data_IF_152831864772
#
_entry.id   IF_152831864772
#
_cell.length_a   1.000
_cell.length_b   1.000
_cell.length_c   1.000
_cell.angle_alpha   90.00
_cell.angle_beta   90.00
_cell.angle_gamma   90.00
#
_symmetry.space_group_name_H-M   'P 1'
#
loop_
_entity.id
_entity.type
_entity.pdbx_description
1 polymer ?
#
# COMPACT_ATOMS: atom_id res chain seq x y z
N UNK A 1 59.40 28.87 43.01
CA UNK A 1 60.31 28.45 42.99
C UNK A 1 59.70 26.79 42.80
N UNK A 2 60.48 25.71 41.94
CA UNK A 2 60.39 24.20 41.78
C UNK A 2 59.19 24.25 40.68
N UNK A 3 59.17 24.11 39.46
CA UNK A 3 59.73 22.86 38.55
C UNK A 3 59.71 21.26 39.24
N UNK A 4 58.76 20.73 38.68
CA UNK A 4 58.87 18.68 38.02
C UNK A 4 58.18 18.79 36.30
N UNK A 5 58.25 19.01 35.55
CA UNK A 5 58.50 18.03 34.86
C UNK A 5 57.59 16.78 34.62
N UNK A 6 57.27 16.53 33.74
CA UNK A 6 57.16 15.92 32.87
C UNK A 6 56.82 15.53 31.72
N UNK A 7 57.76 15.47 30.78
CA UNK A 7 57.92 15.40 29.36
C UNK A 7 57.56 13.75 28.68
N UNK A 8 57.44 13.96 27.21
CA UNK A 8 57.23 12.39 26.61
C UNK A 8 56.00 11.57 26.51
N UNK A 9 55.87 11.23 25.34
CA UNK A 9 55.93 11.25 24.21
C UNK A 9 55.18 10.47 22.91
N UNK A 10 54.52 11.14 22.43
CA UNK A 10 53.50 9.87 21.22
C UNK A 10 54.07 11.42 19.97
N UNK A 11 54.63 10.01 19.24
CA UNK A 11 55.56 10.16 18.40
C UNK A 11 54.40 10.52 16.28
N UNK A 12 54.78 11.11 16.02
CA UNK A 12 54.31 11.41 14.41
C UNK A 12 54.58 10.26 13.62
N UNK A 13 53.74 10.05 12.77
CA UNK A 13 53.52 9.29 12.00
C UNK A 13 52.25 9.77 10.12
N UNK A 14 53.12 10.40 10.08
CA UNK A 14 52.86 11.40 8.86
C UNK A 14 52.95 9.96 7.77
N UNK A 15 51.62 9.98 7.19
CA UNK A 15 51.44 9.10 6.00
C UNK A 15 51.56 9.49 4.35
N UNK A 16 52.06 9.39 3.20
CA UNK A 16 51.97 10.49 2.02
C UNK A 16 51.31 10.73 1.62
N UNK A 17 51.00 12.38 0.89
CA UNK A 17 50.75 12.64 -0.56
C UNK A 17 50.67 11.29 -1.65
N UNK A 18 49.28 11.44 -2.48
CA UNK A 18 49.32 11.46 -3.29
C UNK A 18 48.92 12.35 -4.06
N UNK A 19 49.08 13.29 -4.71
CA UNK A 19 48.21 14.31 -5.39
C UNK A 19 48.06 13.80 -6.93
N UNK A 20 46.84 13.28 -7.73
CA UNK A 20 47.02 13.59 -9.28
C UNK A 20 45.56 14.00 -8.89
N UNK A 21 45.43 15.51 -9.41
CA UNK A 21 44.22 16.40 -10.18
C UNK A 21 44.95 15.33 -11.44
N UNK A 22 43.53 15.30 -12.28
CA UNK A 22 43.03 15.51 -13.80
C UNK A 22 42.15 15.55 -14.07
N UNK A 23 41.49 16.44 -14.66
CA UNK A 23 40.72 17.13 -15.10
C UNK A 23 39.40 16.43 -16.18
N UNK A 24 38.05 16.62 -15.57
CA UNK A 24 36.40 15.63 -16.90
C UNK A 24 36.57 16.47 -17.20
N UNK A 25 36.43 16.50 -18.48
CA UNK A 25 36.02 16.96 -19.48
C UNK A 25 34.59 16.55 -19.57
N UNK A 26 33.49 17.53 -19.91
CA UNK A 26 32.11 17.64 -20.15
C UNK A 26 32.08 17.22 -21.72
N UNK A 27 31.00 16.41 -22.21
CA UNK A 27 30.58 16.14 -23.23
C UNK A 27 30.50 14.83 -24.18
N UNK A 28 29.70 13.75 -24.07
CA UNK A 28 29.45 12.46 -24.63
C UNK A 28 28.55 12.62 -25.34
N UNK A 29 28.08 12.88 -26.65
CA UNK A 29 27.38 12.44 -27.28
C UNK A 29 27.18 10.92 -27.44
N UNK A 30 26.11 10.28 -26.76
CA UNK A 30 25.54 9.07 -27.23
C UNK A 30 24.59 8.70 -28.31
N UNK A 31 25.51 8.45 -29.57
CA UNK A 31 24.77 8.24 -30.78
C UNK A 31 25.04 6.65 -30.50
N UNK A 32 23.69 5.69 -29.70
CA UNK A 32 23.43 4.63 -29.81
C UNK A 32 22.84 3.82 -31.34
N UNK A 33 23.57 3.18 -32.13
CA UNK A 33 23.24 2.40 -33.95
C UNK A 33 22.38 1.45 -32.89
N UNK A 34 21.38 1.43 -33.79
CA UNK A 34 20.55 -0.27 -33.39
C UNK A 34 20.85 -0.88 -34.33
N UNK A 35 21.61 -2.12 -33.49
CA UNK A 35 21.80 -3.28 -34.30
C UNK A 35 20.57 -4.36 -34.33
N UNK A 36 20.08 -4.50 -35.39
CA UNK A 36 19.21 -5.57 -35.48
C UNK A 36 19.93 -7.13 -35.13
N UNK A 37 19.07 -7.61 -34.23
CA UNK A 37 19.54 -8.91 -34.18
C UNK A 37 18.33 -9.86 -34.12
N UNK A 38 18.35 -10.51 -35.73
CA UNK A 38 17.71 -11.87 -36.23
C UNK A 38 17.19 -12.73 -34.79
N UNK A 39 15.83 -12.91 -35.27
CA UNK A 39 15.33 -13.65 -34.34
C UNK A 39 15.22 -15.19 -35.00
N UNK A 40 16.41 -16.20 -34.73
CA UNK A 40 16.69 -17.33 -35.37
C UNK A 40 15.80 -18.24 -34.69
N UNK A 41 14.65 -18.90 -35.31
CA UNK A 41 13.53 -19.95 -35.11
C UNK A 41 14.31 -20.88 -34.89
N UNK A 42 14.11 -21.38 -33.05
CA UNK A 42 14.60 -22.93 -32.93
C UNK A 42 12.79 -24.17 -32.43
N UNK A 43 13.12 -24.68 -32.84
CA UNK A 43 11.70 -25.84 -32.94
C UNK A 43 11.74 -26.19 -31.53
N UNK A 44 11.01 -26.43 -30.95
CA UNK A 44 10.39 -27.45 -29.28
C UNK A 44 11.19 -28.59 -29.76
N UNK A 45 11.63 -28.85 -28.38
CA UNK A 45 11.68 -30.37 -27.56
C UNK A 45 11.24 -30.64 -26.33
N UNK A 46 10.16 -30.70 -25.99
CA UNK A 46 9.62 -31.43 -24.40
C UNK A 46 10.39 -32.21 -24.25
N UNK A 47 11.28 -32.80 -22.88
CA UNK A 47 11.27 -33.77 -22.40
C UNK A 47 10.55 -34.27 -21.32
N UNK A 48 9.99 -35.55 -21.50
CA UNK A 48 9.32 -36.06 -20.36
C UNK A 48 9.60 -36.78 -18.99
N UNK A 49 9.06 -37.00 -18.57
CA UNK A 49 10.10 -37.04 -16.78
C UNK A 49 9.87 -38.50 -17.22
N UNK A 50 10.85 -39.31 -15.77
CA UNK A 50 10.19 -40.17 -15.28
C UNK A 50 10.62 -39.83 -13.31
N UNK A 51 9.99 -40.13 -12.44
CA UNK A 51 9.23 -40.54 -11.17
C UNK A 51 11.40 -40.81 -10.08
N UNK A 52 10.80 -40.25 -9.40
CA UNK A 52 10.57 -40.85 -7.69
C UNK A 52 10.81 -39.62 -6.74
N UNK A 53 10.25 -40.09 -5.61
CA UNK A 53 10.21 -39.26 -3.96
C UNK A 53 11.06 -40.08 -3.43
N UNK A 54 11.43 -39.71 -2.32
CA UNK A 54 11.62 -39.60 -1.03
C UNK A 54 11.00 -38.66 0.01
N UNK A 55 10.28 -38.92 0.36
CA UNK A 55 9.52 -38.21 1.64
C UNK A 55 10.44 -38.45 2.60
N UNK A 56 10.60 -37.22 3.52
CA UNK A 56 10.77 -36.44 4.60
C UNK A 56 9.93 -35.86 5.01
N UNK A 57 8.70 -36.22 5.91
CA UNK A 57 7.79 -35.55 6.85
C UNK A 57 8.81 -35.56 7.80
N UNK A 58 9.14 -34.63 8.46
CA UNK A 58 9.22 -34.21 9.90
C UNK A 58 7.97 -33.72 10.31
N UNK A 59 7.33 -34.37 10.78
CA UNK A 59 6.27 -33.91 11.86
C UNK A 59 6.78 -34.51 13.56
N UNK A 60 7.08 -33.05 14.26
CA UNK A 60 7.33 -33.13 15.41
C UNK A 60 5.53 -32.96 15.62
N UNK A 61 5.24 -33.84 16.89
CA UNK A 61 4.60 -34.10 17.63
C UNK A 61 5.07 -34.14 19.00
N UNK A 62 4.80 -32.48 19.47
CA UNK A 62 4.34 -31.97 20.55
C UNK A 62 3.45 -32.02 21.26
N UNK A 63 3.00 -33.08 21.87
CA UNK A 63 1.90 -32.71 22.70
C UNK A 63 1.93 -31.55 23.99
N UNK A 64 1.35 -30.54 24.22
CA UNK A 64 1.12 -29.63 24.70
C UNK A 64 -0.02 -29.28 25.29
N UNK A 65 -0.74 -30.01 26.27
CA UNK A 65 -1.92 -29.01 27.13
C UNK A 65 -3.16 -28.39 26.53
N UNK A 66 -4.35 -29.57 26.05
CA UNK A 66 -5.43 -28.62 25.54
C UNK A 66 -6.43 -28.58 27.00
N UNK A 67 -6.11 -27.21 27.52
CA UNK A 67 -6.71 -26.94 29.16
C UNK A 67 -8.48 -27.17 28.76
N UNK A 68 -8.72 -28.07 29.76
CA UNK A 68 -10.06 -28.14 29.79
C UNK A 68 -10.14 -27.48 31.33
N UNK A 69 -11.26 -26.23 31.66
CA UNK A 69 -11.79 -26.12 33.23
C UNK A 69 -12.83 -25.52 32.30
N UNK A 70 -13.96 -26.04 32.45
CA UNK A 70 -15.19 -24.82 32.77
C UNK A 70 -16.25 -25.17 34.37
N UNK A 71 -17.51 -24.43 34.51
CA UNK A 71 -17.56 -23.31 34.60
C UNK A 71 -17.86 -23.12 36.06
N UNK A 72 -17.98 -21.90 36.20
CA UNK A 72 -18.38 -21.60 38.05
C UNK A 72 -19.63 -20.21 38.26
N UNK A 73 -20.57 -20.34 38.63
CA UNK A 73 -21.86 -18.68 38.56
C UNK A 73 -21.53 -18.62 39.56
N UNK A 74 -22.71 -17.82 39.98
CA UNK A 74 -23.26 -17.31 40.54
C UNK A 74 -23.02 -16.09 41.67
N UNK A 75 -23.94 -14.43 41.89
CA UNK A 75 -24.30 -13.78 42.64
C UNK A 75 -23.40 -12.50 43.19
N UNK A 76 -24.25 -11.91 42.94
CA UNK A 76 -25.19 -10.03 43.46
C UNK A 76 -24.22 -9.92 44.56
N UNK A 77 -23.60 -8.79 44.97
CA UNK A 77 -24.03 -7.67 46.32
C UNK A 77 -23.38 -6.16 46.04
N UNK A 78 -24.03 -5.15 46.18
CA UNK A 78 -23.71 -4.15 46.04
C UNK A 78 -22.63 -3.35 47.27
N UNK A 79 -22.22 -2.11 46.76
CA UNK A 79 -21.39 -1.10 47.40
C UNK A 79 -21.14 -1.34 48.60
N UNK A 80 -19.82 -0.54 48.92
CA UNK A 80 -19.50 0.17 49.66
C UNK A 80 -18.12 0.92 49.10
N UNK A 81 -17.62 2.36 49.53
CA UNK A 81 -15.92 2.86 49.07
C UNK A 81 -15.18 2.51 50.02
N UNK A 82 -13.96 2.53 49.46
CA UNK A 82 -12.62 2.97 50.98
C UNK A 82 -11.35 3.07 49.73
N UNK A 83 -11.16 4.23 50.33
CA UNK A 83 -9.68 5.05 49.62
C UNK A 83 -8.44 4.34 50.30
N UNK A 84 -7.63 3.56 49.18
CA UNK A 84 -6.20 3.62 49.65
C UNK A 84 -5.00 3.41 48.31
N UNK A 85 -4.79 4.43 48.44
CA UNK A 85 -3.19 4.08 47.77
C UNK A 85 -2.71 3.65 46.28
N UNK A 86 -2.58 4.41 45.15
CA UNK A 86 -2.59 4.23 43.98
C UNK A 86 -0.66 3.80 44.07
N UNK A 87 -0.10 2.64 44.32
CA UNK A 87 1.27 2.61 44.15
C UNK A 87 1.64 2.46 42.41
N UNK A 88 1.94 3.75 41.94
CA UNK A 88 2.89 3.51 40.71
C UNK A 88 3.95 2.41 39.72
N UNK A 89 2.40 1.42 39.54
CA UNK A 89 2.78 0.53 38.56
C UNK A 89 2.47 1.38 37.13
N UNK A 90 3.44 1.33 36.42
CA UNK A 90 3.32 2.01 35.40
C UNK A 90 2.91 1.11 34.22
N UNK A 91 1.21 1.39 34.13
CA UNK A 91 0.41 0.43 33.25
C UNK A 91 0.89 0.76 31.59
N UNK A 92 1.60 -0.26 31.11
CA UNK A 92 1.55 -0.07 29.59
C UNK A 92 0.64 0.82 29.15
N UNK A 93 0.44 1.63 28.32
CA UNK A 93 -0.38 2.69 27.39
C UNK A 93 -0.81 2.24 26.64
N UNK A 94 -2.22 2.09 26.96
CA UNK A 94 -2.98 0.90 26.49
C UNK A 94 -3.96 1.88 25.03
N UNK A 95 -3.11 1.18 23.99
CA UNK A 95 -3.36 1.09 22.61
C UNK A 95 -4.43 0.60 22.48
N UNK A 96 -5.58 1.79 21.71
CA UNK A 96 -6.65 0.90 20.74
C UNK A 96 -6.24 -0.42 20.17
N UNK A 97 -7.49 -1.24 20.52
CA UNK A 97 -6.81 -2.33 19.88
C UNK A 97 -8.17 -1.76 18.98
N UNK A 98 -7.63 -2.49 17.43
CA UNK A 98 -8.59 -2.52 16.17
C UNK A 98 -10.17 -3.89 16.52
N UNK A 99 -10.70 -3.43 16.12
CA UNK A 99 -12.29 -4.36 15.82
C UNK A 99 -11.91 -4.95 14.55
N UNK A 100 -12.70 -6.09 14.25
CA UNK A 100 -12.75 -5.84 12.70
C UNK A 100 -13.95 -6.67 12.49
N UNK A 101 -14.91 -5.87 11.93
CA UNK A 101 -16.34 -5.62 11.74
C UNK A 101 -16.66 -6.15 10.31
N UNK A 102 -17.77 -6.54 10.00
CA UNK A 102 -18.24 -7.18 8.78
C UNK A 102 -18.83 -6.21 7.94
N UNK A 103 -18.67 -6.30 6.45
CA UNK A 103 -18.91 -5.14 5.61
C UNK A 103 -20.49 -4.50 5.67
N UNK A 104 -21.64 -5.24 5.72
CA UNK A 104 -22.99 -4.82 6.14
C UNK A 104 -22.92 -3.84 7.38
N UNK A 105 -22.51 -4.04 8.61
CA UNK A 105 -22.73 -3.33 9.99
C UNK A 105 -21.42 -1.74 9.04
N UNK A 106 -20.71 -1.64 8.16
CA UNK A 106 -20.64 -0.54 8.52
C UNK A 106 -20.79 0.22 6.75
N UNK A 107 -21.70 -0.43 6.06
CA UNK A 107 -22.97 0.11 4.87
C UNK A 107 -24.22 1.02 5.68
N UNK A 108 -24.76 -0.16 6.90
CA UNK A 108 -25.31 0.51 7.61
C UNK A 108 -24.96 1.68 8.59
N UNK A 109 -23.56 1.73 9.01
CA UNK A 109 -22.99 2.74 9.64
C UNK A 109 -22.87 3.80 8.56
N UNK A 110 -22.71 3.71 7.54
CA UNK A 110 -22.77 5.18 6.63
C UNK A 110 -23.90 5.97 6.20
N UNK A 111 -24.96 5.11 6.46
CA UNK A 111 -26.66 5.53 6.62
C UNK A 111 -27.21 6.31 7.70
N UNK A 112 -26.29 5.91 8.85
CA UNK A 112 -26.55 6.27 10.48
C UNK A 112 -26.52 7.75 10.59
N UNK A 113 -27.43 8.62 11.67
CA UNK A 113 -27.27 9.44 11.99
C UNK A 113 -25.97 10.04 12.57
N UNK A 114 -25.23 8.95 13.25
CA UNK A 114 -23.88 9.28 13.73
C UNK A 114 -22.49 9.41 12.99
N UNK A 115 -23.19 9.12 11.76
CA UNK A 115 -22.10 9.28 10.61
C UNK A 115 -21.94 10.70 9.71
N UNK A 116 -23.28 10.80 9.81
CA UNK A 116 -23.91 12.07 9.46
C UNK A 116 -23.42 13.85 10.52
N UNK A 117 -23.38 13.60 11.84
CA UNK A 117 -23.07 14.16 12.46
C UNK A 117 -21.51 14.51 12.79
N UNK A 118 -20.70 13.52 12.11
CA UNK A 118 -19.27 13.12 12.74
C UNK A 118 -18.36 14.04 10.99
N UNK A 119 -18.94 13.49 10.13
CA UNK A 119 -18.81 13.73 8.83
C UNK A 119 -19.88 14.43 7.96
N UNK A 120 -20.74 14.94 8.02
CA UNK A 120 -21.76 16.08 7.05
C UNK A 120 -21.78 15.30 5.96
N UNK A 121 -21.96 15.99 4.94
CA UNK A 121 -21.62 16.01 3.43
C UNK A 121 -20.37 15.54 2.28
N UNK A 122 -19.08 15.86 3.78
CA UNK A 122 -18.09 15.86 2.63
C UNK A 122 -17.23 14.31 3.13
N UNK A 123 -16.31 14.17 2.35
CA UNK A 123 -15.73 12.89 2.12
C UNK A 123 -14.67 12.52 3.38
N UNK A 124 -14.68 11.33 3.94
CA UNK A 124 -14.09 10.71 5.55
C UNK A 124 -12.87 11.92 5.32
N UNK A 125 -11.76 11.54 4.23
CA UNK A 125 -10.27 12.14 4.65
C UNK A 125 -9.98 13.89 4.53
N UNK A 126 -10.96 14.74 4.49
CA UNK A 126 -11.31 15.80 4.59
C UNK A 126 -10.84 16.67 6.09
N UNK A 127 -11.35 16.09 6.72
CA UNK A 127 -10.97 16.27 8.55
C UNK A 127 -9.95 16.23 8.92
N UNK A 128 -8.54 15.29 8.12
CA UNK A 128 -7.64 14.92 8.36
C UNK A 128 -6.31 15.85 7.59
N UNK A 129 -5.44 15.50 8.65
CA UNK A 129 -4.45 16.48 8.49
C UNK A 129 -3.15 15.41 8.77
N UNK A 130 -2.38 15.43 8.42
CA UNK A 130 -0.71 14.45 8.63
C UNK A 130 0.19 15.28 9.19
N UNK A 131 1.03 15.08 10.28
CA UNK A 131 1.83 15.79 10.86
C UNK A 131 3.32 15.03 9.74
N UNK A 132 3.85 16.01 9.64
CA UNK A 132 5.30 15.88 8.45
C UNK A 132 6.45 16.98 9.05
N UNK A 133 7.71 16.98 8.85
CA UNK A 133 8.07 17.66 8.64
C UNK A 133 8.73 18.69 7.32
N UNK A 134 8.86 20.09 7.46
CA UNK A 134 8.79 21.13 6.89
C UNK A 134 7.45 21.66 6.12
N UNK A 135 7.35 22.58 4.63
CA UNK A 135 6.33 22.45 4.01
C UNK A 135 5.42 21.28 3.02
N UNK A 136 6.46 21.06 2.34
CA UNK A 136 6.19 19.70 1.76
C UNK A 136 5.79 18.41 2.85
N UNK A 137 4.58 17.57 1.91
CA UNK A 137 5.05 16.24 2.51
C UNK A 137 6.00 15.54 2.02
N UNK A 138 6.37 13.75 2.52
CA UNK A 138 7.03 13.01 1.71
C UNK A 138 6.12 12.55 0.85
N UNK A 139 7.04 12.07 0.00
CA UNK A 139 6.25 11.68 -0.93
C UNK A 139 5.50 10.46 -0.85
N UNK A 140 5.55 9.60 -0.24
CA UNK A 140 5.09 8.30 0.29
C UNK A 140 4.55 8.41 1.31
N UNK A 141 3.51 8.30 1.67
CA UNK A 141 2.98 7.76 3.32
C UNK A 141 3.59 6.31 3.97
N UNK A 142 3.16 6.39 5.37
CA UNK A 142 3.26 5.52 5.99
C UNK A 142 3.02 4.21 5.48
N UNK A 143 3.77 3.11 5.89
CA UNK A 143 3.63 1.74 5.40
C UNK A 143 2.07 1.43 6.03
N UNK A 144 2.08 1.56 7.15
CA UNK A 144 0.70 0.87 8.22
C UNK A 144 0.31 1.57 9.69
N UNK A 145 -0.57 1.98 9.79
CA UNK A 145 -0.88 2.73 10.86
C UNK A 145 -1.18 1.85 12.00
N UNK A 146 -1.60 0.48 11.92
CA UNK A 146 -1.94 -0.96 13.16
C UNK A 146 -1.11 -2.22 12.85
N UNK A 147 -0.57 -1.94 13.91
CA UNK A 147 0.36 -3.07 13.85
C UNK A 147 -0.11 -4.20 15.18
N UNK A 148 0.16 -5.58 14.70
CA UNK A 148 -0.35 -6.26 16.07
C UNK A 148 -1.49 -6.32 16.71
N UNK A 149 -2.79 -5.96 15.73
CA UNK A 149 -4.02 -5.34 16.18
C UNK A 149 -4.19 -4.15 17.06
N UNK A 150 -2.99 -3.53 16.73
CA UNK A 150 -3.55 -2.14 17.56
C UNK A 150 -3.02 -0.93 16.70
N UNK A 151 -3.59 0.24 17.10
CA UNK A 151 -2.97 1.18 16.78
C UNK A 151 -1.81 1.79 16.95
N UNK A 152 -0.67 1.66 16.50
CA UNK A 152 0.51 1.83 16.79
C UNK A 152 0.64 3.58 16.70
N UNK A 153 0.43 4.16 15.66
CA UNK A 153 0.41 5.51 15.77
C UNK A 153 -0.61 6.76 16.59
N UNK A 154 -0.08 7.56 16.85
CA UNK A 154 -0.60 8.50 17.78
C UNK A 154 -1.58 9.05 16.78
N UNK A 155 -1.27 9.62 16.11
CA UNK A 155 -2.69 10.21 14.73
C UNK A 155 -2.71 8.93 13.53
N UNK A 156 -3.49 8.32 13.50
CA UNK A 156 -4.14 7.06 12.86
C UNK A 156 -4.71 7.58 11.44
N UNK A 157 -4.47 6.79 10.33
CA UNK A 157 -5.31 7.21 8.68
C UNK A 157 -6.98 7.56 9.33
N UNK A 158 -7.48 8.59 8.42
CA UNK A 158 -9.30 8.63 8.13
C UNK A 158 -9.76 7.30 8.59
N UNK A 159 -9.50 6.39 7.80
CA UNK A 159 -9.98 4.70 8.03
C UNK A 159 -9.50 3.58 8.81
N UNK A 160 -8.40 4.22 9.46
CA UNK A 160 -7.69 3.72 10.41
C UNK A 160 -8.66 4.35 11.73
N UNK A 161 -8.82 5.52 12.15
CA UNK A 161 -9.26 5.86 13.14
C UNK A 161 -10.55 5.45 13.20
N UNK A 162 -11.63 4.84 12.87
CA UNK A 162 -12.89 4.98 12.87
C UNK A 162 -12.98 3.02 12.24
N UNK A 163 -13.48 2.61 13.42
CA UNK A 163 -13.19 1.19 12.97
C UNK A 163 -14.61 0.44 12.49
N UNK A 164 -15.86 0.86 12.28
CA UNK A 164 -16.94 1.33 11.11
C UNK A 164 -16.81 1.05 9.82
N UNK A 165 -15.23 1.96 9.46
CA UNK A 165 -14.90 2.47 8.28
C UNK A 165 -14.51 1.27 7.38
N UNK A 166 -14.88 0.17 7.28
CA UNK A 166 -14.13 -1.19 6.87
C UNK A 166 -14.30 -0.89 5.28
N UNK A 167 -13.06 -1.11 4.38
CA UNK A 167 -13.26 -1.07 3.14
C UNK A 167 -13.12 -2.68 2.30
N UNK A 168 -14.38 -2.57 1.74
CA UNK A 168 -14.95 -3.67 1.01
C UNK A 168 -15.77 -3.22 -0.64
N UNK A 169 -15.83 -3.79 -1.66
CA UNK A 169 -16.07 -3.57 -2.66
C UNK A 169 -17.64 -3.56 -2.83
N UNK A 170 -18.54 -4.07 -1.67
CA UNK A 170 -19.82 -3.75 -1.56
C UNK A 170 -20.65 -2.72 -1.05
N UNK A 171 -19.44 -1.70 -0.55
CA UNK A 171 -19.38 -0.44 0.29
C UNK A 171 -19.89 0.43 -0.96
N UNK A 172 -19.87 0.44 -1.57
CA UNK A 172 -19.72 1.70 -3.02
C UNK A 172 -19.73 2.45 -2.29
N UNK A 173 -20.98 3.19 -1.52
CA UNK A 173 -20.92 4.76 -1.13
C UNK A 173 -19.40 5.17 -0.48
N UNK A 174 -18.83 4.31 0.19
CA UNK A 174 -17.23 4.60 0.91
C UNK A 174 -16.06 4.98 -0.07
N UNK A 175 -16.55 3.76 -0.86
CA UNK A 175 -15.13 3.47 -1.96
C UNK A 175 -15.13 5.05 -3.47
N UNK A 176 -16.78 5.54 -3.58
CA UNK A 176 -16.73 6.51 -4.25
C UNK A 176 -16.00 7.78 -3.23
N UNK A 177 -16.15 8.04 -2.27
CA UNK A 177 -15.04 9.23 -1.62
C UNK A 177 -13.95 8.98 -1.97
N UNK A 178 -13.26 7.66 -2.55
CA UNK A 178 -11.95 8.01 -2.93
C UNK A 178 -11.41 7.94 -4.46
N UNK A 179 -12.61 8.44 -5.07
CA UNK A 179 -12.01 8.18 -6.55
C UNK A 179 -13.01 10.22 -6.97
N UNK A 180 -12.19 10.18 -7.99
CA UNK A 180 -12.22 11.75 -8.59
C UNK A 180 -13.62 11.78 -8.95
N UNK A 181 -14.88 12.50 -8.97
CA UNK A 181 -15.90 12.30 -9.25
C UNK A 181 -15.76 12.41 -10.98
N UNK A 182 -14.90 13.48 -11.46
CA UNK A 182 -14.39 14.17 -13.27
C UNK A 182 -13.66 13.18 -13.82
N UNK A 183 -12.37 12.31 -13.25
CA UNK A 183 -11.57 11.64 -13.35
C UNK A 183 -12.15 10.37 -13.65
N UNK A 184 -12.26 9.85 -12.56
CA UNK A 184 -12.74 8.39 -12.25
C UNK A 184 -11.31 7.69 -11.96
N UNK A 185 -10.26 8.67 -11.82
CA UNK A 185 -9.17 7.86 -11.20
C UNK A 185 -9.04 7.92 -9.27
N UNK A 186 -8.93 6.70 -9.21
CA UNK A 186 -8.48 6.68 -7.81
C UNK A 186 -7.59 8.01 -6.98
N UNK A 187 -7.83 8.25 -5.89
CA UNK A 187 -7.14 9.30 -5.46
C UNK A 187 -5.56 9.17 -4.73
N UNK A 188 -4.80 9.82 -5.22
CA UNK A 188 -3.33 9.03 -4.32
C UNK A 188 -3.37 9.67 -3.24
N UNK A 189 -2.90 8.85 -2.44
CA UNK A 189 -2.64 8.68 -0.59
C UNK A 189 -1.85 10.14 0.04
N UNK A 190 -1.05 10.83 -0.77
CA UNK A 190 -0.42 12.15 -0.44
C UNK A 190 -1.82 13.16 -0.47
N UNK A 191 -3.28 13.70 -1.32
CA UNK A 191 -4.37 13.85 -0.95
C UNK A 191 -4.76 13.15 0.22
N UNK A 192 -5.31 12.24 0.18
CA UNK A 192 -6.09 11.49 1.49
C UNK A 192 -5.58 11.15 2.51
N UNK A 193 -4.48 10.89 2.76
CA UNK A 193 -3.63 10.94 4.11
C UNK A 193 -3.61 9.23 4.54
N UNK A 194 -4.48 8.42 3.24
CA UNK A 194 -4.00 7.29 4.16
C UNK A 194 -2.74 6.53 4.16
N UNK A 195 -2.90 5.31 5.17
CA UNK A 195 -1.33 4.34 5.29
C UNK A 195 -1.61 3.64 3.91
N UNK A 196 0.01 3.46 3.39
CA UNK A 196 0.36 2.50 1.98
C UNK A 196 -0.30 0.77 1.99
N UNK A 197 -0.49 0.50 2.89
CA UNK A 197 -1.67 -0.80 3.14
C UNK A 197 -3.01 -0.74 3.18
N UNK A 198 -3.69 0.69 3.49
CA UNK A 198 -4.86 0.84 3.41
C UNK A 198 -5.50 1.03 1.93
N UNK A 199 -4.53 2.11 1.14
CA UNK A 199 -4.60 2.51 -0.23
C UNK A 199 -4.63 1.15 -0.73
N UNK A 200 -3.24 0.00 -0.73
CA UNK A 200 -3.63 -1.45 -1.92
C UNK A 200 -4.85 -1.97 -1.41
N UNK A 201 -5.16 -1.82 -0.34
CA UNK A 201 -6.83 -2.43 0.16
C UNK A 201 -7.82 -2.13 -0.81
N UNK A 202 -7.92 -0.33 -1.02
CA UNK A 202 -8.71 0.37 -1.57
C UNK A 202 -8.48 0.39 -2.90
N UNK A 203 -7.62 0.10 -3.81
CA UNK A 203 -7.14 0.31 -5.36
C UNK A 203 -7.59 -1.47 -5.67
N UNK A 204 -7.49 -2.43 -4.68
CA UNK A 204 -7.94 -3.50 -4.87
C UNK A 204 -9.55 -3.74 -4.92
N UNK A 205 -9.86 -3.29 -3.82
CA UNK A 205 -11.63 -3.25 -3.73
C UNK A 205 -11.77 -2.66 -4.76
N UNK A 206 -11.93 -1.38 -4.83
CA UNK A 206 -12.40 -0.49 -6.02
C UNK A 206 -12.36 -0.96 -7.82
N UNK A 207 -11.15 -2.07 -8.21
CA UNK A 207 -11.04 -2.90 -9.30
C UNK A 207 -11.81 -3.91 -8.80
N UNK A 208 -12.34 -4.88 -8.51
CA UNK A 208 -12.84 -5.35 -7.61
C UNK A 208 -14.22 -5.13 -7.90
N UNK A 209 -14.60 -3.91 -7.36
CA UNK A 209 -15.98 -3.49 -7.67
C UNK A 209 -16.01 -2.69 -9.16
N UNK A 210 -15.35 -2.12 -10.01
CA UNK A 210 -15.57 -2.44 -11.36
C UNK A 210 -15.77 -3.42 -12.14
N UNK A 211 -14.97 -4.72 -11.76
CA UNK A 211 -15.40 -6.19 -12.32
C UNK A 211 -16.61 -6.69 -12.08
N UNK A 212 -17.04 -6.90 -11.02
CA UNK A 212 -18.41 -6.79 -10.74
C UNK A 212 -19.25 -5.91 -11.11
N UNK A 213 -18.92 -4.41 -11.57
CA UNK A 213 -20.02 -3.59 -12.21
C UNK A 213 -20.86 -2.91 -10.94
N UNK A 214 -20.23 -2.59 -9.58
CA UNK A 214 -21.26 -2.52 -8.50
C UNK A 214 -20.82 -1.18 -8.67
N UNK A 215 -19.53 -0.74 -9.22
CA UNK A 215 -18.82 0.53 -9.30
C UNK A 215 -19.21 1.46 -10.84
N UNK A 216 -19.36 2.40 -11.04
CA UNK A 216 -19.77 3.37 -12.85
C UNK A 216 -18.55 3.46 -12.74
N UNK A 217 -17.80 3.20 -14.09
CA UNK A 217 -16.70 3.89 -14.66
C UNK A 217 -16.88 4.11 -16.46
N UNK A 218 -16.19 4.80 -16.74
CA UNK A 218 -15.75 5.36 -18.30
C UNK A 218 -15.06 3.91 -18.75
N UNK A 219 -15.30 3.13 -19.66
CA UNK A 219 -14.82 2.36 -20.40
C UNK A 219 -14.55 2.92 -22.04
N UNK A 220 -13.06 3.00 -21.94
CA UNK A 220 -12.73 3.28 -23.58
C UNK A 220 -13.37 2.71 -24.44
N UNK A 221 -13.54 3.26 -25.89
CA UNK A 221 -14.09 2.72 -26.90
C UNK A 221 -12.52 1.61 -27.55
N UNK A 222 -12.82 0.63 -27.78
CA UNK A 222 -11.71 -0.23 -28.69
C UNK A 222 -12.04 0.09 -29.85
N UNK A 223 -11.12 -0.13 -30.75
CA UNK A 223 -11.41 0.00 -32.17
C UNK A 223 -10.74 -1.39 -32.38
N UNK A 224 -11.12 -1.82 -33.40
CA UNK A 224 -10.74 -3.05 -34.15
C UNK A 224 -10.43 -2.73 -35.17
N UNK A 225 -8.94 -3.39 -35.63
CA UNK A 225 -8.79 -3.39 -37.25
C UNK A 225 -9.23 -4.95 -37.77
N UNK A 226 -10.19 -4.43 -38.42
CA UNK A 226 -11.04 -5.27 -39.07
C UNK A 226 -10.05 -6.36 -39.93
N UNK A 227 -9.09 -5.53 -40.55
CA UNK A 227 -8.20 -6.27 -41.81
C UNK A 227 -7.18 -7.41 -41.27
N UNK A 228 -7.33 -7.21 -39.61
CA UNK A 228 -6.16 -8.40 -38.78
C UNK A 228 -7.38 -9.80 -39.39
N UNK A 229 -8.64 -9.54 -39.22
CA UNK A 229 -9.57 -10.81 -38.95
C UNK A 229 -10.18 -11.54 -40.31
N UNK A 230 -9.31 -10.55 -40.84
CA UNK A 230 -10.38 -10.93 -42.46
C UNK A 230 -9.56 -10.48 -43.65
N UNK A 231 -8.62 -11.62 -43.65
CA UNK A 231 -7.41 -12.00 -45.22
C UNK A 231 -7.89 -11.24 -46.23
N UNK A 232 -9.31 -11.63 -46.93
CA UNK A 232 -9.78 -11.04 -47.95
C UNK A 232 -9.92 -9.11 -48.09
N UNK A 233 -9.91 -8.52 -47.08
CA UNK A 233 -9.73 -7.12 -46.86
C UNK A 233 -8.42 -7.02 -46.86
N UNK A 234 -7.37 -7.89 -46.61
CA UNK A 234 -5.97 -7.36 -46.55
C UNK A 234 -5.58 -7.46 -47.84
N UNK A 235 -5.89 -8.04 -49.17
CA UNK A 235 -6.21 -8.15 -50.41
C UNK A 235 -6.42 -6.76 -51.31
N UNK A 236 -7.60 -6.43 -50.33
CA UNK A 236 -7.97 -4.79 -51.42
C UNK A 236 -6.68 -3.43 -51.38
N UNK A 237 -6.29 -3.52 -49.87
CA UNK A 237 -5.13 -2.13 -49.70
C UNK A 237 -4.31 -2.20 -50.64
N UNK A 238 -3.75 -3.43 -51.49
CA UNK A 238 -2.53 -2.96 -52.20
C UNK A 238 -2.22 -2.33 -53.22
N UNK A 239 -3.87 -2.05 -53.50
CA UNK A 239 -4.29 -0.84 -54.66
C UNK A 239 -4.53 0.23 -54.43
N UNK A 240 -4.74 0.75 -53.18
CA UNK A 240 -5.46 1.97 -53.03
C UNK A 240 -4.90 3.02 -51.63
N UNK A 241 -4.01 3.71 -52.00
CA UNK A 241 -3.19 4.78 -50.67
C UNK A 241 -4.70 5.94 -50.64
N UNK A 242 -5.28 5.76 -49.31
CA UNK A 242 -6.32 6.53 -49.42
C UNK A 242 -5.84 8.09 -49.11
N UNK A 243 -6.29 8.81 -50.09
CA UNK A 243 -6.10 10.10 -50.13
C UNK A 243 -6.68 10.79 -48.65
N UNK A 244 -5.67 11.53 -47.98
CA UNK A 244 -5.93 12.24 -46.79
C UNK A 244 -7.44 13.79 -46.88
N UNK A 245 -8.71 13.01 -46.30
CA UNK A 245 -9.89 13.88 -46.23
C UNK A 245 -9.57 14.79 -45.37
N UNK A 246 -9.32 16.08 -45.00
CA UNK A 246 -9.33 16.42 -43.98
C UNK A 246 -10.85 16.70 -44.07
N UNK A 247 -11.21 16.10 -42.78
CA UNK A 247 -12.80 17.32 -42.23
C UNK A 247 -12.84 18.37 -41.70
N UNK A 248 -12.61 19.69 -42.68
CA UNK A 248 -12.91 20.72 -41.61
C UNK A 248 -14.36 20.54 -41.15
N UNK A 249 -14.66 21.21 -39.79
CA UNK A 249 -15.30 21.79 -39.41
C UNK A 249 -14.99 23.40 -38.62
#
# INVERSE_FOLDING_TARGET
>A
MAALMWFTRFSRRIGPFCSIFRNVPENAQNTCKSDERTFSAYSYRFPAQPNVIPANRYVSTSTANCCKVEPEATADSEAANGDAEVEETSEPLKRKKVTLHPPETSILYLESKAYKDTYGNDPVWTNYRRNFKGQFPPPKTRATCIRAGQIFTGNPCPICRDEYLVVHHTNVKLLQQFISPYTGEIMKPIKTGVCRKKQYELDLEILKAKDLGLLKYQVPFRHYNYGDYYPQLRRVKKGAEPESQEVVL
#
